data_IF_354275305713
#
_entry.id   IF_354275305713
#
_cell.length_a   1.000
_cell.length_b   1.000
_cell.length_c   1.000
_cell.angle_alpha   90.00
_cell.angle_beta   90.00
_cell.angle_gamma   90.00
#
_symmetry.space_group_name_H-M   'P 1'
#
loop_
_entity.id
_entity.type
_entity.pdbx_description
1 polymer ?
#
# COMPACT_ATOMS: atom_id res chain seq x y z
N UNK A 1 19.78 31.06 21.86
CA UNK A 1 19.51 31.48 20.29
C UNK A 1 18.66 29.72 19.61
N UNK A 2 18.23 29.87 19.43
CA UNK A 2 16.99 28.80 18.64
C UNK A 2 18.14 28.57 17.54
N UNK A 3 19.31 27.43 17.41
CA UNK A 3 20.02 27.33 15.99
C UNK A 3 19.09 26.13 15.46
N UNK A 4 18.03 25.25 15.80
CA UNK A 4 17.76 24.84 14.78
C UNK A 4 16.68 25.39 14.00
N UNK A 5 16.00 26.83 14.37
CA UNK A 5 15.05 27.17 13.50
C UNK A 5 15.87 28.30 12.63
N UNK A 6 17.16 28.61 12.89
CA UNK A 6 18.14 29.15 11.58
C UNK A 6 18.57 28.06 10.46
N UNK A 7 18.82 27.25 10.99
CA UNK A 7 19.47 25.69 10.01
C UNK A 7 18.26 25.81 9.59
N UNK A 8 16.58 25.29 9.80
CA UNK A 8 15.60 24.89 8.92
C UNK A 8 15.40 26.34 8.29
N UNK A 9 15.41 27.52 8.38
CA UNK A 9 15.33 28.85 7.86
C UNK A 9 16.44 28.43 6.56
N UNK A 10 17.85 28.01 6.82
CA UNK A 10 19.05 27.67 5.76
C UNK A 10 19.00 26.90 4.71
N UNK A 11 18.27 25.85 5.37
CA UNK A 11 17.94 24.37 4.44
C UNK A 11 16.91 25.28 3.63
N UNK A 12 15.68 25.63 3.80
CA UNK A 12 14.62 26.32 2.97
C UNK A 12 14.92 27.37 1.93
N UNK A 13 15.67 28.07 2.35
CA UNK A 13 16.84 29.03 1.55
C UNK A 13 17.26 28.51 -0.16
N UNK A 14 18.30 27.66 0.45
CA UNK A 14 19.28 27.03 -0.50
C UNK A 14 18.48 26.04 -0.96
N UNK A 15 17.55 25.24 -0.76
CA UNK A 15 16.74 24.48 -1.61
C UNK A 15 15.74 25.41 -2.87
N UNK A 16 15.57 26.34 -2.12
CA UNK A 16 14.33 27.44 -2.97
C UNK A 16 15.56 28.02 -4.20
N UNK A 17 16.44 28.49 -3.76
CA UNK A 17 17.62 28.95 -4.62
C UNK A 17 17.91 27.76 -5.75
N UNK A 18 18.43 26.80 -5.74
CA UNK A 18 18.72 25.37 -5.69
C UNK A 18 17.64 25.18 -7.22
N UNK A 19 16.33 25.10 -6.85
CA UNK A 19 15.10 24.89 -7.90
C UNK A 19 15.12 26.24 -8.72
N UNK A 20 14.77 27.45 -8.67
CA UNK A 20 14.69 28.33 -8.96
C UNK A 20 15.70 28.40 -9.98
N UNK A 21 17.26 28.68 -9.53
CA UNK A 21 18.26 28.75 -10.62
C UNK A 21 18.05 27.56 -11.44
N UNK A 22 17.75 26.22 -12.02
CA UNK A 22 17.39 25.34 -12.20
C UNK A 22 16.47 24.99 -13.28
N UNK A 23 15.22 25.88 -12.60
CA UNK A 23 14.20 26.22 -14.00
C UNK A 23 14.28 27.33 -14.52
N UNK A 24 15.13 28.70 -14.16
CA UNK A 24 15.63 29.69 -14.85
C UNK A 24 16.66 28.95 -16.53
N UNK A 25 17.92 27.84 -15.93
CA UNK A 25 18.40 27.38 -16.73
C UNK A 25 17.55 26.48 -17.25
N UNK A 26 16.86 25.87 -17.23
CA UNK A 26 15.82 25.02 -18.63
C UNK A 26 15.10 26.13 -19.40
N UNK A 27 15.62 27.02 -19.53
CA UNK A 27 14.78 27.92 -20.59
C UNK A 27 15.03 27.26 -22.16
N UNK A 28 14.15 27.29 -22.93
CA UNK A 28 14.31 26.88 -24.41
C UNK A 28 14.71 25.28 -24.21
N UNK A 29 14.53 24.58 -23.06
CA UNK A 29 14.34 23.28 -23.18
C UNK A 29 12.94 22.20 -21.88
N UNK A 30 11.78 22.58 -22.34
CA UNK A 30 10.56 21.48 -22.10
C UNK A 30 10.93 20.59 -20.87
N UNK A 31 11.89 19.65 -21.79
CA UNK A 31 12.18 18.23 -21.38
C UNK A 31 12.80 18.72 -19.45
N UNK A 32 13.96 19.73 -19.81
CA UNK A 32 14.78 19.74 -18.36
C UNK A 32 13.55 20.37 -17.88
N UNK A 33 13.15 21.28 -18.10
CA UNK A 33 11.92 21.96 -17.30
C UNK A 33 11.46 20.95 -16.50
N UNK A 34 10.46 20.62 -16.96
CA UNK A 34 9.30 19.08 -16.12
C UNK A 34 10.68 18.34 -15.52
N UNK A 35 11.69 17.85 -15.90
CA UNK A 35 12.13 16.79 -14.40
C UNK A 35 12.41 17.69 -13.84
N UNK A 36 13.06 18.68 -13.33
CA UNK A 36 12.90 19.81 -12.64
C UNK A 36 12.09 19.93 -11.99
N UNK A 37 10.72 20.56 -12.56
CA UNK A 37 9.63 20.44 -12.29
C UNK A 37 8.83 18.95 -10.96
N UNK A 38 9.42 18.34 -11.94
CA UNK A 38 8.90 16.52 -11.17
C UNK A 38 9.51 15.95 -9.95
N UNK A 39 11.28 16.40 -9.93
CA UNK A 39 11.74 15.83 -8.72
C UNK A 39 11.79 17.58 -7.54
N UNK A 40 11.29 18.86 -7.44
CA UNK A 40 10.74 19.74 -6.75
C UNK A 40 9.63 19.11 -6.48
N UNK A 41 8.47 18.53 -6.80
CA UNK A 41 7.36 17.93 -6.49
C UNK A 41 7.17 16.64 -5.98
N UNK A 42 8.76 15.99 -5.73
CA UNK A 42 8.66 14.74 -5.09
C UNK A 42 8.02 13.60 -5.69
N UNK A 43 7.49 13.69 -7.19
CA UNK A 43 6.96 12.82 -8.06
C UNK A 43 8.23 11.61 -8.12
N UNK A 44 8.33 10.69 -6.93
CA UNK A 44 9.24 9.42 -6.85
C UNK A 44 9.73 9.06 -8.43
N UNK A 45 10.59 8.58 -8.25
CA UNK A 45 10.91 7.79 -9.52
C UNK A 45 9.89 6.39 -9.54
N UNK A 46 9.84 6.15 -10.77
CA UNK A 46 9.17 4.67 -11.01
C UNK A 46 9.33 4.09 -9.85
N UNK A 47 8.79 3.62 -9.39
CA UNK A 47 9.10 2.85 -8.06
C UNK A 47 9.72 1.95 -8.13
N UNK A 48 10.75 1.01 -7.22
CA UNK A 48 11.88 0.59 -7.87
C UNK A 48 11.19 -0.74 -8.28
N UNK A 49 11.49 -1.26 -9.58
CA UNK A 49 11.12 -2.54 -10.10
C UNK A 49 11.13 -3.54 -8.69
N UNK A 50 10.17 -4.82 -8.88
CA UNK A 50 10.50 -5.72 -8.26
C UNK A 50 11.65 -6.42 -8.09
N UNK A 51 12.58 -6.74 -7.21
CA UNK A 51 13.81 -6.39 -7.35
C UNK A 51 14.17 -8.45 -7.79
N UNK A 52 14.02 -8.65 -8.78
CA UNK A 52 14.07 -9.97 -9.12
C UNK A 52 15.38 -10.47 -9.37
N UNK A 53 16.45 -9.57 -9.20
CA UNK A 53 17.58 -10.05 -9.25
C UNK A 53 18.10 -10.75 -7.81
N UNK A 54 17.64 -10.77 -6.91
CA UNK A 54 17.78 -11.31 -5.15
C UNK A 54 17.32 -13.04 -5.25
N UNK A 55 15.81 -13.02 -6.36
CA UNK A 55 15.76 -14.45 -6.37
C UNK A 55 16.28 -15.11 -7.57
N UNK A 56 17.01 -14.59 -8.57
CA UNK A 56 17.96 -15.18 -10.08
C UNK A 56 19.09 -15.16 -9.07
N UNK A 57 19.49 -15.10 -8.44
CA UNK A 57 21.57 -14.93 -7.97
C UNK A 57 22.28 -15.70 -9.07
N UNK A 58 21.58 -16.64 -9.58
CA UNK A 58 22.48 -17.64 -10.45
C UNK A 58 22.04 -17.39 -12.04
N UNK A 59 21.18 -17.00 -12.70
CA UNK A 59 20.31 -16.94 -13.66
C UNK A 59 20.57 -15.65 -14.19
N UNK A 60 21.65 -14.80 -14.63
CA UNK A 60 22.25 -13.47 -14.98
C UNK A 60 22.37 -13.88 -16.24
N UNK A 61 21.42 -13.21 -17.53
CA UNK A 61 21.79 -13.33 -18.60
C UNK A 61 20.71 -13.47 -19.71
N UNK A 62 19.63 -14.37 -19.41
CA UNK A 62 18.79 -14.91 -19.75
C UNK A 62 17.21 -14.14 -20.65
N UNK A 63 17.12 -13.32 -19.60
CA UNK A 63 15.55 -12.89 -19.51
C UNK A 63 14.39 -13.86 -18.93
N UNK A 64 14.65 -15.25 -19.11
CA UNK A 64 13.69 -15.90 -18.60
C UNK A 64 13.72 -16.05 -16.88
N UNK A 65 14.47 -15.55 -16.00
CA UNK A 65 14.12 -15.32 -14.99
C UNK A 65 13.13 -14.61 -14.30
N UNK A 66 12.21 -13.80 -14.95
CA UNK A 66 10.42 -13.66 -14.28
C UNK A 66 9.90 -14.41 -14.30
N UNK A 67 9.47 -15.40 -15.23
CA UNK A 67 8.53 -16.18 -15.52
C UNK A 67 8.94 -17.50 -14.50
N UNK A 68 10.21 -18.05 -14.44
CA UNK A 68 10.77 -18.68 -13.67
C UNK A 68 10.60 -18.48 -12.25
N UNK A 69 10.68 -17.20 -11.47
CA UNK A 69 10.32 -16.73 -10.27
C UNK A 69 9.25 -16.70 -10.22
N UNK A 70 8.18 -16.43 -11.40
CA UNK A 70 6.96 -16.15 -10.62
C UNK A 70 5.89 -17.83 -11.07
N UNK A 71 6.33 -18.72 -10.98
CA UNK A 71 6.15 -19.81 -11.48
C UNK A 71 6.91 -20.49 -10.42
N UNK A 72 7.70 -20.60 -9.57
CA UNK A 72 7.98 -20.72 -8.39
C UNK A 72 7.24 -20.30 -7.39
N UNK A 73 7.07 -19.39 -7.24
CA UNK A 73 5.80 -18.70 -6.42
C UNK A 73 4.52 -19.41 -6.51
N UNK A 74 4.13 -19.51 -7.69
CA UNK A 74 2.75 -20.05 -7.75
C UNK A 74 2.75 -21.61 -7.78
N UNK A 75 3.85 -22.07 -7.70
CA UNK A 75 4.06 -23.39 -7.24
C UNK A 75 4.12 -23.65 -5.89
N UNK A 76 4.71 -22.68 -5.20
CA UNK A 76 4.98 -22.64 -3.68
C UNK A 76 3.38 -22.59 -2.75
N UNK A 77 2.45 -21.74 -3.80
CA UNK A 77 1.87 -21.04 -2.67
C UNK A 77 0.07 -21.98 -3.12
N UNK A 78 0.48 -22.97 -4.19
CA UNK A 78 -0.66 -23.96 -4.70
C UNK A 78 -0.54 -25.10 -3.71
N UNK A 79 0.69 -25.48 -3.80
CA UNK A 79 1.03 -26.73 -3.00
C UNK A 79 1.17 -26.28 -1.66
N UNK A 80 1.48 -25.17 -0.88
CA UNK A 80 1.63 -25.24 0.24
C UNK A 80 0.36 -25.78 1.21
N UNK A 81 -0.53 -25.24 0.84
CA UNK A 81 -1.57 -26.40 1.42
C UNK A 81 -1.63 -27.75 1.59
N UNK A 82 -1.94 -28.59 0.28
CA UNK A 82 -1.44 -30.36 0.28
C UNK A 82 -0.48 -30.39 0.69
N UNK A 83 0.88 -29.58 1.18
CA UNK A 83 1.51 -30.30 1.31
C UNK A 83 2.16 -30.45 2.94
N UNK A 84 1.08 -29.41 3.56
CA UNK A 84 1.23 -29.03 4.86
C UNK A 84 0.15 -30.12 5.17
N UNK A 85 -0.56 -30.47 4.74
CA UNK A 85 -2.22 -30.87 4.78
C UNK A 85 -1.59 -32.72 5.10
N UNK A 86 -0.41 -33.31 4.05
CA UNK A 86 0.10 -34.23 4.24
C UNK A 86 1.06 -34.84 5.73
N UNK A 87 1.52 -33.46 6.13
CA UNK A 87 2.42 -33.66 7.08
C UNK A 87 1.74 -33.61 8.43
N UNK A 88 0.10 -33.16 8.22
CA UNK A 88 -0.77 -32.87 9.39
C UNK A 88 -1.24 -34.46 9.90
N UNK A 89 -0.75 -34.90 11.49
CA UNK A 89 -1.11 -36.25 11.55
C UNK A 89 -2.56 -36.59 11.27
N UNK A 90 -2.90 -37.51 10.57
CA UNK A 90 -4.43 -37.90 10.67
C UNK A 90 -5.17 -37.99 11.68
N UNK A 91 -5.90 -37.55 12.34
CA UNK A 91 -6.31 -38.00 13.86
C UNK A 91 -7.13 -38.69 13.70
N UNK A 92 -7.28 -39.91 14.37
CA UNK A 92 -7.79 -41.49 14.56
C UNK A 92 -8.93 -41.47 15.75
N UNK A 93 -8.57 -40.32 16.36
CA UNK A 93 -9.59 -40.03 17.12
C UNK A 93 -10.66 -38.70 16.57
N UNK A 94 -11.93 -39.41 16.95
CA UNK A 94 -13.33 -38.78 16.54
C UNK A 94 -13.02 -37.10 17.08
N UNK A 95 -13.27 -36.28 15.80
CA UNK A 95 -13.13 -34.71 16.56
C UNK A 95 -13.64 -34.21 17.76
N UNK A 96 -12.56 -34.04 18.58
CA UNK A 96 -13.44 -32.77 19.68
C UNK A 96 -14.28 -31.82 19.89
N UNK A 97 -14.99 -31.63 18.84
CA UNK A 97 -15.98 -30.66 18.09
C UNK A 97 -16.67 -31.65 17.25
N UNK A 98 -18.34 -32.31 17.31
CA UNK A 98 -19.16 -32.57 16.75
C UNK A 98 -19.69 -31.34 15.93
N UNK A 99 -19.40 -31.44 14.55
CA UNK A 99 -19.80 -29.93 13.53
C UNK A 99 -21.18 -30.37 13.38
N UNK A 100 -21.79 -31.10 13.60
CA UNK A 100 -23.29 -31.75 14.25
C UNK A 100 -24.06 -30.96 14.61
N UNK A 101 -23.48 -30.68 15.88
CA UNK A 101 -24.07 -29.64 16.97
C UNK A 101 -23.75 -28.16 16.75
N UNK A 102 -22.75 -27.80 15.60
CA UNK A 102 -22.94 -26.27 14.89
C UNK A 102 -23.17 -26.26 13.65
N UNK A 103 -23.41 -26.87 12.98
CA UNK A 103 -24.48 -26.59 11.88
C UNK A 103 -25.46 -25.66 12.19
N UNK A 104 -25.49 -24.57 11.39
CA UNK A 104 -26.17 -23.36 11.52
C UNK A 104 -27.06 -24.04 10.37
N UNK A 105 -28.09 -24.56 9.97
CA UNK A 105 -29.29 -25.03 9.43
C UNK A 105 -29.70 -23.49 8.86
N UNK A 106 -29.42 -23.03 7.43
CA UNK A 106 -29.84 -22.11 7.00
C UNK A 106 -29.10 -21.00 7.11
N UNK A 107 -27.87 -20.71 7.00
CA UNK A 107 -27.18 -19.53 7.00
C UNK A 107 -27.45 -18.26 6.34
N UNK A 108 -28.60 -17.37 6.87
CA UNK A 108 -29.16 -16.05 5.83
C UNK A 108 -27.74 -15.08 5.77
N UNK A 109 -27.35 -15.09 4.79
CA UNK A 109 -26.30 -14.10 4.44
C UNK A 109 -27.33 -12.62 4.30
N UNK A 110 -27.52 -11.62 5.01
CA UNK A 110 -27.92 -10.76 4.62
C UNK A 110 -27.43 -9.62 5.00
N UNK A 111 -27.13 -8.40 3.71
CA UNK A 111 -26.42 -7.36 3.86
C UNK A 111 -27.68 -6.06 4.50
N UNK A 112 -27.39 -5.28 5.69
CA UNK A 112 -27.88 -4.58 5.93
C UNK A 112 -27.84 -3.07 6.08
N UNK A 113 -28.28 -1.89 5.32
CA UNK A 113 -28.12 -0.60 5.21
C UNK A 113 -27.48 0.19 6.10
N UNK A 114 -26.00 0.63 5.94
CA UNK A 114 -25.44 1.51 6.84
C UNK A 114 -25.76 2.42 7.42
N UNK A 115 -25.82 2.91 8.29
CA UNK A 115 -26.38 4.19 8.86
C UNK A 115 -25.10 5.22 8.73
N UNK A 116 -24.92 6.48 9.19
CA UNK A 116 -24.06 7.60 9.40
C UNK A 116 -23.21 7.04 10.14
N UNK A 117 -24.35 6.75 11.54
CA UNK A 117 -23.26 7.06 12.59
C UNK A 117 -22.30 5.55 12.49
N UNK A 118 -22.03 4.86 11.56
CA UNK A 118 -21.62 3.45 11.91
C UNK A 118 -20.67 3.72 10.87
N UNK A 119 -20.93 4.82 9.66
CA UNK A 119 -19.72 4.96 8.77
C UNK A 119 -18.79 6.01 9.74
N UNK A 120 -19.39 6.96 10.65
CA UNK A 120 -18.55 8.07 11.35
C UNK A 120 -17.82 7.60 11.91
N UNK A 121 -18.49 6.42 12.81
CA UNK A 121 -17.52 5.22 14.10
C UNK A 121 -16.23 5.37 13.40
N UNK A 122 -17.08 3.90 12.33
CA UNK A 122 -15.74 3.86 11.81
C UNK A 122 -14.45 4.54 10.86
N UNK A 123 -14.91 5.35 10.52
CA UNK A 123 -13.51 6.40 10.05
C UNK A 123 -13.01 7.11 11.48
N UNK A 124 -13.85 7.83 12.50
CA UNK A 124 -13.10 8.17 13.10
C UNK A 124 -12.01 7.19 14.43
N UNK A 125 -12.57 6.09 14.57
CA UNK A 125 -11.93 4.72 15.06
C UNK A 125 -10.41 4.66 14.53
N UNK A 126 -10.60 4.83 13.32
CA UNK A 126 -9.22 4.75 12.51
C UNK A 126 -7.75 5.11 13.06
N UNK A 127 -6.13 5.28 12.82
CA UNK A 127 -5.45 5.59 14.00
C UNK A 127 -5.00 6.65 12.55
N UNK A 128 -5.13 7.97 13.32
CA UNK A 128 -4.67 9.44 12.38
C UNK A 128 -3.06 9.42 11.86
N UNK A 129 -2.47 8.76 11.79
CA UNK A 129 -1.31 8.75 11.76
C UNK A 129 -0.81 7.29 10.27
N UNK A 130 -1.69 6.48 9.92
CA UNK A 130 -1.66 5.64 8.79
C UNK A 130 -1.08 6.07 7.40
N UNK A 131 -0.11 4.93 6.78
CA UNK A 131 0.04 5.24 5.41
C UNK A 131 -0.82 5.46 4.51
N UNK A 132 -1.38 6.73 3.55
CA UNK A 132 -2.25 6.61 2.41
C UNK A 132 -2.03 5.29 1.69
N UNK A 133 -3.46 5.02 0.78
CA UNK A 133 -3.50 4.01 -0.14
C UNK A 133 -2.44 4.34 -1.37
N UNK A 134 -3.35 3.44 -1.94
CA UNK A 134 -2.74 3.75 -3.50
C UNK A 134 -3.23 5.12 -3.74
N UNK A 135 -4.51 5.38 -3.76
CA UNK A 135 -5.07 6.87 -3.85
C UNK A 135 -4.36 8.04 -2.95
N UNK A 136 -3.45 7.86 -2.30
CA UNK A 136 -2.29 8.77 -1.46
C UNK A 136 -3.72 9.65 -0.60
N UNK A 137 -4.68 8.93 -0.09
CA UNK A 137 -5.56 9.97 0.56
C UNK A 137 -5.71 9.81 1.76
N UNK A 138 -4.95 10.75 2.75
CA UNK A 138 -4.53 10.51 4.31
C UNK A 138 -6.08 10.34 4.91
N UNK A 139 -5.31 9.88 5.79
CA UNK A 139 -7.03 9.23 6.70
C UNK A 139 -7.23 10.47 8.19
N UNK A 140 -6.12 11.07 7.79
CA UNK A 140 -6.60 12.75 8.71
C UNK A 140 -7.40 13.61 7.98
N UNK A 141 -7.57 13.47 6.95
CA UNK A 141 -8.37 14.80 5.80
C UNK A 141 -9.87 13.72 6.09
N UNK A 142 -9.75 12.28 5.73
CA UNK A 142 -10.84 11.29 5.61
C UNK A 142 -11.92 11.52 7.04
N UNK A 143 -11.30 11.58 8.08
CA UNK A 143 -11.74 11.86 9.33
C UNK A 143 -12.50 13.28 9.51
N UNK A 144 -11.46 14.53 9.23
CA UNK A 144 -11.99 15.94 9.13
C UNK A 144 -13.05 15.90 8.47
N UNK A 145 -13.16 15.20 7.42
CA UNK A 145 -14.37 15.53 6.32
C UNK A 145 -15.33 14.43 6.04
N UNK A 146 -15.17 13.57 7.32
CA UNK A 146 -16.48 12.72 6.68
C UNK A 146 -17.99 12.71 6.49
N UNK A 147 -18.43 13.84 7.34
CA UNK A 147 -20.07 14.47 7.71
C UNK A 147 -19.77 15.19 6.12
N UNK A 148 -19.79 15.36 4.89
CA UNK A 148 -19.00 16.07 3.72
C UNK A 148 -19.47 14.86 2.89
N UNK A 149 -18.84 13.38 2.94
CA UNK A 149 -18.45 12.41 1.99
C UNK A 149 -18.81 11.04 2.61
N UNK A 150 -20.28 11.28 3.74
CA UNK A 150 -21.31 10.18 4.11
C UNK A 150 -22.40 9.98 2.80
N UNK A 151 -22.63 11.30 2.22
CA UNK A 151 -23.45 10.57 1.73
C UNK A 151 -23.23 10.04 0.15
N UNK A 152 -22.02 10.07 -0.41
CA UNK A 152 -21.34 9.63 -1.20
C UNK A 152 -20.74 7.74 -0.87
N UNK A 153 -20.29 7.74 0.53
CA UNK A 153 -20.40 6.73 0.93
C UNK A 153 -21.00 5.91 1.31
N UNK A 154 -22.12 6.31 1.13
CA UNK A 154 -23.58 5.35 1.67
C UNK A 154 -24.21 4.29 0.44
N UNK A 155 -23.90 5.09 -0.56
CA UNK A 155 -24.78 5.11 -2.11
C UNK A 155 -24.29 4.06 -3.16
#
# INVERSE_FOLDING_TARGET
FNFRNRLNQEIKRVKTDYFKERILNSAGNTKMFWNTVNEFSGVRKKREHFPINYFIRDLVNTGVGVETVANSFNTFFSKVGSELAKELPVSVSPPLVDDSTHRVVGPEFRLTPVSDSQVEECVKGKRGGLAPGIDNFLVVLLKNKISNLILPLKH
#
